data_IF_567342175957
#
_entry.id   IF_567342175957
#
_cell.length_a   1.000
_cell.length_b   1.000
_cell.length_c   1.000
_cell.angle_alpha   90.00
_cell.angle_beta   90.00
_cell.angle_gamma   90.00
#
_symmetry.space_group_name_H-M   'P 1'
#
loop_
_entity.id
_entity.type
_entity.pdbx_description
1 polymer ?
#
# COMPACT_ATOMS: atom_id res chain seq x y z
N UNK A 1 2.87 -22.39 -32.54
CA UNK A 1 3.07 -23.77 -32.26
C UNK A 1 2.42 -24.47 -33.17
N UNK A 2 1.16 -24.48 -33.36
CA UNK A 2 0.08 -25.41 -34.62
C UNK A 2 1.19 -25.67 -36.34
N UNK A 3 1.34 -24.68 -36.53
CA UNK A 3 1.81 -24.47 -38.04
C UNK A 3 3.07 -25.22 -38.59
N UNK A 4 4.06 -24.94 -37.18
CA UNK A 4 5.36 -25.37 -37.11
C UNK A 4 5.22 -26.91 -37.07
N UNK A 5 4.15 -27.70 -36.12
CA UNK A 5 4.11 -29.00 -35.86
C UNK A 5 3.45 -29.73 -36.76
N UNK A 6 2.33 -29.03 -37.58
CA UNK A 6 1.80 -29.50 -38.89
C UNK A 6 3.02 -29.38 -40.38
N UNK A 7 3.88 -28.55 -40.26
CA UNK A 7 4.77 -28.68 -41.38
C UNK A 7 5.83 -29.79 -41.49
N UNK A 8 6.11 -30.13 -39.89
CA UNK A 8 7.18 -31.59 -39.65
C UNK A 8 6.32 -32.73 -39.90
N UNK A 9 4.81 -32.38 -38.98
CA UNK A 9 4.45 -33.86 -39.95
C UNK A 9 3.95 -34.35 -41.34
N UNK A 10 3.46 -33.27 -41.85
CA UNK A 10 3.73 -33.15 -43.45
C UNK A 10 4.80 -33.80 -44.41
N UNK A 11 6.18 -33.10 -43.67
CA UNK A 11 7.58 -33.45 -44.28
C UNK A 11 7.70 -35.07 -43.43
N UNK A 12 7.03 -35.27 -42.55
CA UNK A 12 7.30 -36.80 -42.12
C UNK A 12 6.92 -37.86 -43.14
N UNK A 13 5.12 -37.27 -43.42
CA UNK A 13 4.41 -38.29 -44.31
C UNK A 13 4.83 -38.19 -45.53
N UNK A 14 5.59 -37.07 -46.44
CA UNK A 14 6.21 -37.13 -47.73
C UNK A 14 7.25 -38.69 -47.59
N UNK A 15 8.35 -38.18 -46.57
CA UNK A 15 9.32 -38.95 -46.55
C UNK A 15 8.78 -40.70 -46.68
N UNK A 16 7.97 -40.97 -45.66
CA UNK A 16 7.20 -41.97 -45.34
C UNK A 16 6.76 -42.62 -46.77
N UNK A 17 6.24 -41.88 -47.73
CA UNK A 17 5.15 -42.19 -48.57
C UNK A 17 6.71 -42.44 -49.67
N UNK A 18 7.46 -41.74 -49.70
CA UNK A 18 8.68 -41.84 -50.59
C UNK A 18 8.90 -43.17 -50.35
N UNK A 19 9.34 -43.36 -49.46
CA UNK A 19 9.70 -44.90 -49.05
C UNK A 19 9.10 -46.16 -48.73
N UNK A 20 7.78 -45.87 -49.38
CA UNK A 20 6.76 -46.95 -49.52
C UNK A 20 6.36 -47.66 -48.53
N UNK A 21 6.62 -47.08 -47.10
CA UNK A 21 5.90 -47.43 -46.11
C UNK A 21 4.51 -46.54 -45.34
N UNK A 22 3.06 -46.81 -46.06
CA UNK A 22 2.33 -46.08 -45.95
C UNK A 22 1.52 -46.37 -44.41
N UNK A 23 1.91 -47.72 -44.30
CA UNK A 23 1.17 -48.24 -42.96
C UNK A 23 1.72 -47.61 -41.52
N UNK A 24 2.78 -47.02 -41.27
CA UNK A 24 3.65 -45.87 -40.77
C UNK A 24 3.44 -45.09 -40.39
N UNK A 25 2.39 -44.71 -41.37
CA UNK A 25 2.27 -42.62 -41.51
C UNK A 25 1.01 -42.67 -40.44
N UNK A 26 -0.22 -43.73 -39.74
CA UNK A 26 -0.72 -43.05 -38.57
C UNK A 26 0.36 -43.50 -37.30
N UNK A 27 0.27 -44.30 -37.14
CA UNK A 27 1.25 -44.71 -35.56
C UNK A 27 2.61 -43.62 -35.78
N UNK A 28 3.28 -42.61 -36.63
CA UNK A 28 4.24 -42.13 -37.00
C UNK A 28 3.61 -40.77 -36.42
N UNK A 29 2.55 -40.64 -37.24
CA UNK A 29 1.99 -39.35 -37.20
C UNK A 29 1.42 -38.95 -35.32
N UNK A 30 0.79 -39.99 -34.86
CA UNK A 30 0.46 -40.11 -33.38
C UNK A 30 1.52 -39.92 -32.47
N UNK A 31 2.80 -40.44 -32.69
CA UNK A 31 3.70 -40.62 -31.64
C UNK A 31 4.84 -39.30 -31.98
N UNK A 32 4.63 -38.93 -32.88
CA UNK A 32 5.17 -37.32 -33.29
C UNK A 32 4.35 -36.48 -32.48
N UNK A 33 3.09 -36.29 -32.24
CA UNK A 33 1.91 -35.55 -32.25
C UNK A 33 2.18 -35.72 -30.77
N UNK A 34 1.84 -36.71 -30.14
CA UNK A 34 1.82 -37.09 -28.71
C UNK A 34 3.29 -36.22 -27.63
N UNK A 35 4.66 -36.99 -28.73
CA UNK A 35 5.88 -36.28 -28.09
C UNK A 35 5.79 -34.52 -28.56
N UNK A 36 5.29 -34.31 -29.62
CA UNK A 36 5.19 -32.44 -29.38
C UNK A 36 4.22 -32.17 -28.30
N UNK A 37 3.11 -32.82 -27.58
CA UNK A 37 2.33 -32.54 -27.02
C UNK A 37 3.21 -32.69 -25.52
N UNK A 38 3.93 -33.78 -25.21
CA UNK A 38 4.53 -33.84 -24.14
C UNK A 38 5.53 -32.63 -24.32
N UNK A 39 6.48 -32.77 -25.14
CA UNK A 39 7.15 -31.37 -24.89
C UNK A 39 7.33 -30.26 -24.84
N UNK A 40 6.43 -29.66 -25.89
CA UNK A 40 5.99 -28.39 -25.56
C UNK A 40 5.21 -27.92 -24.43
N UNK A 41 4.32 -28.91 -23.74
CA UNK A 41 3.68 -28.40 -22.71
C UNK A 41 4.84 -28.97 -21.36
N UNK A 42 5.32 -30.04 -21.48
CA UNK A 42 6.76 -29.98 -20.29
C UNK A 42 7.91 -28.63 -20.07
N UNK A 43 8.24 -28.38 -21.89
CA UNK A 43 9.18 -27.30 -21.86
C UNK A 43 8.27 -25.94 -21.21
N UNK A 44 7.00 -25.45 -21.31
CA UNK A 44 6.26 -24.75 -21.13
C UNK A 44 5.96 -24.86 -19.37
N UNK A 45 5.84 -26.35 -18.95
CA UNK A 45 5.78 -26.53 -17.42
C UNK A 45 7.35 -26.13 -16.87
N UNK A 46 7.95 -26.85 -17.15
CA UNK A 46 9.42 -26.31 -16.85
C UNK A 46 10.15 -24.97 -16.92
N UNK A 47 9.64 -24.43 -17.80
CA UNK A 47 10.01 -22.49 -17.88
C UNK A 47 9.02 -21.74 -17.23
N UNK A 48 7.82 -21.84 -16.75
CA UNK A 48 7.28 -20.92 -16.03
C UNK A 48 6.74 -21.73 -14.87
N UNK A 49 7.00 -22.88 -14.31
CA UNK A 49 6.54 -23.32 -13.17
C UNK A 49 6.83 -22.64 -11.87
N UNK A 50 8.05 -21.88 -11.91
CA UNK A 50 8.52 -21.10 -10.95
C UNK A 50 8.12 -19.92 -10.75
N UNK A 51 7.24 -19.41 -12.02
CA UNK A 51 6.77 -18.17 -11.36
C UNK A 51 5.37 -18.30 -11.85
N UNK A 52 4.53 -19.53 -12.11
CA UNK A 52 3.23 -19.67 -11.79
C UNK A 52 3.15 -20.29 -10.56
N UNK A 53 3.86 -21.21 -10.32
CA UNK A 53 3.85 -21.87 -8.62
C UNK A 53 3.00 -20.62 -7.14
N UNK A 54 2.02 -20.70 -7.30
CA UNK A 54 1.50 -19.95 -6.28
C UNK A 54 1.95 -20.79 -4.56
N UNK A 55 2.28 -22.23 -4.60
CA UNK A 55 3.37 -22.28 -3.31
C UNK A 55 3.61 -21.39 -2.29
N UNK A 56 3.17 -21.26 -0.98
CA UNK A 56 4.15 -20.10 -0.18
C UNK A 56 3.86 -18.29 -0.66
N UNK A 57 2.86 -18.37 -1.62
CA UNK A 57 2.28 -16.68 -1.55
C UNK A 57 1.10 -16.68 -0.95
N UNK A 58 1.73 -16.25 0.16
CA UNK A 58 0.48 -15.82 1.36
C UNK A 58 -0.20 -14.51 1.08
N UNK A 59 0.86 -13.60 0.59
CA UNK A 59 0.00 -12.18 -0.08
C UNK A 59 -1.15 -11.86 0.33
N UNK A 60 -2.11 -12.27 -0.63
CA UNK A 60 -3.67 -12.12 -0.87
C UNK A 60 -3.89 -12.17 0.79
N UNK A 61 -3.67 -13.47 1.37
CA UNK A 61 -4.41 -13.53 2.78
C UNK A 61 -4.00 -12.58 3.96
N UNK A 62 -2.56 -12.50 3.97
CA UNK A 62 -2.02 -11.66 4.82
C UNK A 62 -2.09 -10.13 4.89
N UNK A 63 -2.03 -9.74 3.19
CA UNK A 63 -3.13 -8.43 2.96
C UNK A 63 -3.82 -8.04 3.65
N UNK A 64 -5.21 -8.73 3.19
CA UNK A 64 -6.58 -8.96 3.45
C UNK A 64 -6.67 -8.93 5.20
N UNK A 65 -5.78 -9.77 5.74
CA UNK A 65 -5.67 -10.10 7.44
C UNK A 65 -5.36 -8.80 7.76
N UNK A 66 -4.20 -8.14 7.82
CA UNK A 66 -3.57 -6.82 8.14
C UNK A 66 -4.50 -5.88 8.16
N UNK A 67 -5.22 -5.44 6.89
CA UNK A 67 -6.19 -4.55 6.71
C UNK A 67 -7.38 -4.93 7.83
N UNK A 68 -8.21 -6.00 7.45
CA UNK A 68 -9.04 -6.73 8.13
C UNK A 68 -8.81 -6.28 10.06
N UNK A 69 -7.40 -6.35 10.66
CA UNK A 69 -7.37 -6.25 11.99
C UNK A 69 -6.46 -5.21 12.52
N UNK A 70 -6.63 -3.93 11.71
CA UNK A 70 -6.33 -2.75 11.94
C UNK A 70 -7.54 -2.25 11.98
N UNK A 71 -8.74 -2.25 11.32
CA UNK A 71 -9.97 -1.79 11.36
C UNK A 71 -10.71 -2.38 13.56
N UNK A 72 -11.21 -1.27 13.59
CA UNK A 72 -12.06 -0.92 14.57
C UNK A 72 -13.42 -1.90 14.72
N UNK A 73 -13.81 -2.43 15.56
CA UNK A 73 -15.32 -3.15 15.84
C UNK A 73 -16.41 -2.81 14.81
N UNK A 74 -16.68 -3.33 14.04
CA UNK A 74 -17.99 -2.86 13.42
C UNK A 74 -17.75 -2.00 12.47
N UNK A 75 -16.61 -1.89 12.06
CA UNK A 75 -16.04 -0.57 11.06
C UNK A 75 -16.64 -0.67 10.06
N UNK A 76 -16.63 0.10 8.99
CA UNK A 76 -16.96 0.48 7.44
C UNK A 76 -15.35 1.17 7.12
N UNK A 77 -15.00 -0.09 5.79
CA UNK A 77 -13.77 0.18 5.38
C UNK A 77 -14.43 0.30 3.27
N UNK A 78 -13.88 1.46 3.38
CA UNK A 78 -13.69 1.64 1.83
C UNK A 78 -12.01 0.98 0.76
N UNK A 79 -12.74 0.33 -0.13
CA UNK A 79 -11.49 -0.23 -0.58
C UNK A 79 -11.60 -0.19 -1.93
N UNK A 80 -10.51 -0.38 -2.61
CA UNK A 80 -10.11 0.61 -4.32
C UNK A 80 -9.96 -1.10 -4.83
N UNK A 81 -11.19 -0.97 -6.04
CA UNK A 81 -10.49 -2.24 -7.03
C UNK A 81 -11.16 -4.17 -5.93
N UNK A 82 -10.54 -5.26 -6.94
CA UNK A 82 -10.62 -5.85 -6.97
C UNK A 82 -9.37 -6.65 -5.77
N UNK A 83 -8.47 -5.81 -6.09
CA UNK A 83 -7.17 -6.63 -5.36
C UNK A 83 -7.22 -6.00 -3.43
N UNK A 84 -8.00 -5.91 -3.47
CA UNK A 84 -8.20 -5.25 -2.18
C UNK A 84 -9.57 -5.86 -1.86
N UNK A 85 -10.45 -5.81 -2.59
CA UNK A 85 -11.63 -6.74 -2.12
C UNK A 85 -11.84 -8.21 -1.83
N UNK A 86 -11.34 -8.66 -3.01
CA UNK A 86 -11.74 -9.77 -2.99
C UNK A 86 -11.24 -10.80 -2.03
N UNK A 87 -9.49 -10.73 -1.46
CA UNK A 87 -9.36 -11.46 -0.40
C UNK A 87 -9.72 -11.04 1.19
N UNK A 88 -10.26 -9.54 1.14
CA UNK A 88 -10.87 -9.41 2.23
C UNK A 88 -12.41 -10.31 2.46
N UNK A 89 -13.52 -10.05 1.20
CA UNK A 89 -14.24 -10.94 0.93
C UNK A 89 -14.10 -12.53 1.02
N UNK A 90 -13.22 -13.12 1.13
CA UNK A 90 -12.49 -14.62 0.91
C UNK A 90 -12.22 -15.04 2.73
N UNK A 91 -11.75 -13.97 3.28
CA UNK A 91 -11.84 -13.66 5.02
C UNK A 91 -12.79 -14.07 5.68
N UNK A 92 -13.82 -13.39 5.52
CA UNK A 92 -15.01 -12.82 5.71
C UNK A 92 -15.88 -14.19 5.47
N UNK A 93 -15.94 -14.73 4.63
CA UNK A 93 -17.27 -15.61 3.28
C UNK A 93 -16.96 -16.92 4.05
N UNK A 94 -15.24 -17.19 3.65
CA UNK A 94 -14.91 -18.39 4.07
C UNK A 94 -14.27 -18.54 5.13
N UNK A 95 -13.20 -17.70 5.67
CA UNK A 95 -12.51 -18.16 7.09
C UNK A 95 -13.16 -17.71 8.06
N UNK A 96 -14.33 -16.68 7.60
CA UNK A 96 -15.10 -16.22 9.21
C UNK A 96 -14.32 -15.11 9.88
N UNK A 97 -13.20 -14.68 9.32
CA UNK A 97 -12.54 -13.56 10.27
C UNK A 97 -13.07 -12.37 9.82
N UNK A 98 -13.42 -11.63 10.98
CA UNK A 98 -13.60 -10.59 11.08
C UNK A 98 -14.98 -9.81 10.37
N UNK A 99 -15.92 -10.39 10.29
CA UNK A 99 -17.18 -10.79 9.75
C UNK A 99 -18.07 -9.88 10.17
N UNK A 100 -17.26 -8.61 11.12
CA UNK A 100 -18.08 -7.40 12.07
C UNK A 100 -17.85 -6.39 11.24
N UNK A 101 -16.60 -6.12 10.55
CA UNK A 101 -16.53 -5.00 9.33
C UNK A 101 -17.04 -5.33 8.18
N UNK A 102 -17.71 -3.89 7.83
CA UNK A 102 -18.19 -4.35 6.31
C UNK A 102 -17.47 -3.20 5.07
N UNK A 103 -16.63 -4.01 4.43
CA UNK A 103 -16.16 -3.99 2.89
C UNK A 103 -17.24 -3.28 2.28
N UNK A 104 -16.71 -1.93 1.58
CA UNK A 104 -17.22 -1.31 0.62
C UNK A 104 -16.43 -1.12 -0.71
N UNK A 105 -16.65 -1.40 -1.68
CA UNK A 105 -15.85 -1.80 -2.27
C UNK A 105 -16.50 -0.80 -3.42
N UNK A 106 -15.18 0.87 -3.60
CA UNK A 106 -15.94 2.08 -4.53
C UNK A 106 -16.40 2.19 -5.93
N UNK A 107 -15.65 1.09 -6.91
CA UNK A 107 -16.01 0.73 -7.81
C UNK A 107 -17.46 0.15 -7.45
N UNK A 108 -18.07 -0.84 -7.43
CA UNK A 108 -18.91 -0.81 -7.21
C UNK A 108 -20.41 -0.04 -6.88
N UNK A 109 -19.76 0.86 -5.81
CA UNK A 109 -20.76 1.96 -5.19
C UNK A 109 -21.36 2.77 -6.27
N UNK A 110 -21.17 3.02 -7.33
CA UNK A 110 -21.63 3.62 -8.64
C UNK A 110 -22.64 2.94 -8.84
N UNK A 111 -23.06 1.92 -8.14
CA UNK A 111 -24.41 0.75 -8.77
C UNK A 111 -25.42 0.55 -7.76
N UNK A 112 -26.64 1.36 -7.74
CA UNK A 112 -27.71 1.42 -7.09
C UNK A 112 -28.23 -0.19 -6.47
N UNK A 113 -27.85 -1.33 -6.82
CA UNK A 113 -28.18 -2.80 -6.83
C UNK A 113 -26.96 -2.85 -5.53
N UNK A 114 -25.70 -2.26 -5.81
CA UNK A 114 -24.95 -2.69 -4.38
C UNK A 114 -25.14 -1.69 -3.27
N UNK A 115 -25.65 -0.65 -3.52
CA UNK A 115 -25.73 0.35 -2.46
C UNK A 115 -26.88 -0.50 -1.91
N UNK A 116 -27.82 -0.76 -2.50
CA UNK A 116 -29.03 -1.04 -2.10
C UNK A 116 -28.81 -3.01 -1.45
N UNK A 117 -28.25 -3.74 -1.68
CA UNK A 117 -27.26 -4.70 -0.92
C UNK A 117 -26.63 -4.01 0.46
N UNK A 118 -25.80 -2.96 -0.06
CA UNK A 118 -25.15 -2.47 1.88
C UNK A 118 -26.66 -2.06 2.49
N UNK A 119 -26.98 -1.39 2.07
CA UNK A 119 -28.50 -1.22 2.94
C UNK A 119 -29.36 -1.98 3.55
N UNK A 120 -29.86 -3.41 2.66
CA UNK A 120 -30.77 -4.11 3.11
C UNK A 120 -30.25 -5.50 4.13
N UNK A 121 -28.57 -5.53 3.72
CA UNK A 121 -27.95 -7.04 4.02
C UNK A 121 -27.28 -6.84 5.02
N UNK A 122 -27.32 -8.30 6.22
CA UNK A 122 -26.24 -7.88 7.08
C UNK A 122 -25.76 -9.62 6.66
N UNK A 123 -24.57 -10.17 6.02
CA UNK A 123 -23.40 -10.71 5.77
C UNK A 123 -23.12 -10.97 6.85
N UNK A 124 -23.12 -12.53 7.44
CA UNK A 124 -22.44 -13.07 8.59
C UNK A 124 -22.29 -12.12 9.65
N UNK A 125 -23.69 -11.35 10.09
CA UNK A 125 -23.83 -10.66 11.51
C UNK A 125 -23.33 -9.33 11.27
N UNK A 126 -22.69 -8.87 9.75
CA UNK A 126 -22.35 -7.40 10.29
C UNK A 126 -23.24 -6.53 10.22
N UNK A 127 -23.21 -5.27 10.90
CA UNK A 127 -24.05 -4.31 10.69
C UNK A 127 -24.55 -4.10 9.22
N UNK A 128 -26.01 -3.25 9.10
CA UNK A 128 -26.49 -3.12 7.90
C UNK A 128 -25.33 -1.66 7.48
N UNK A 129 -25.42 -0.84 6.53
CA UNK A 129 -24.70 0.58 6.07
C UNK A 129 -26.32 1.53 6.41
N UNK A 130 -26.39 2.65 7.09
CA UNK A 130 -27.46 3.94 7.16
C UNK A 130 -27.09 4.12 5.76
N UNK A 131 -27.88 4.91 4.99
CA UNK A 131 -28.31 5.58 4.20
C UNK A 131 -29.33 6.74 4.52
N UNK A 132 -29.37 7.98 4.28
CA UNK A 132 -30.15 8.93 3.70
C UNK A 132 -30.86 9.01 2.62
N UNK A 133 -30.27 8.48 1.63
CA UNK A 133 -30.95 8.25 0.47
C UNK A 133 -31.63 7.08 0.65
N UNK A 134 -33.20 7.16 -0.01
CA UNK A 134 -34.12 6.58 -0.07
C UNK A 134 -33.92 4.95 -1.44
N UNK A 135 -34.65 4.19 -1.88
CA UNK A 135 -34.34 3.01 -2.58
C UNK A 135 -34.45 3.49 -3.81
N UNK A 136 -35.48 4.56 -4.13
CA UNK A 136 -35.18 4.98 -5.77
C UNK A 136 -33.61 6.37 -6.04
N UNK A 137 -33.67 6.91 -5.02
CA UNK A 137 -32.70 7.63 -4.89
C UNK A 137 -31.15 6.78 -5.54
N UNK A 138 -30.78 5.41 -4.70
CA UNK A 138 -30.09 4.52 -4.60
C UNK A 138 -30.10 3.71 -6.00
N UNK A 139 -31.20 3.32 -6.22
CA UNK A 139 -31.56 2.75 -7.66
C UNK A 139 -30.90 3.36 -8.98
N UNK A 140 -31.88 4.58 -9.06
CA UNK A 140 -31.18 5.91 -9.60
C UNK A 140 -29.49 6.24 -9.29
N UNK A 141 -28.94 5.86 -8.49
CA UNK A 141 -27.74 6.73 -8.58
C UNK A 141 -26.72 7.02 -9.82
N UNK A 142 -26.44 8.17 -9.76
CA UNK A 142 -25.73 9.05 -11.35
C UNK A 142 -25.21 10.04 -10.96
N UNK A 143 -24.48 11.08 -12.02
CA UNK A 143 -23.72 12.11 -12.08
C UNK A 143 -24.84 12.98 -11.81
N UNK A 144 -24.52 14.39 -10.43
CA UNK A 144 -24.76 15.18 -10.02
C UNK A 144 -24.49 16.38 -10.15
N UNK A 145 -24.69 17.48 -11.04
CA UNK A 145 -24.11 18.81 -10.95
C UNK A 145 -23.93 19.44 -9.34
N UNK A 146 -22.65 19.40 -8.76
CA UNK A 146 -22.08 19.91 -7.85
C UNK A 146 -21.56 21.35 -7.84
N UNK A 147 -21.52 22.14 -6.81
CA UNK A 147 -20.36 23.13 -6.78
C UNK A 147 -19.78 22.65 -5.23
N UNK A 148 -18.48 23.60 -5.42
CA UNK A 148 -17.30 23.44 -3.80
C UNK A 148 -18.26 23.66 -2.81
N UNK A 149 -18.80 23.08 -2.12
CA UNK A 149 -19.41 23.40 -0.55
C UNK A 149 -18.75 22.77 0.53
N UNK A 150 -18.52 23.50 1.82
CA UNK A 150 -18.18 22.97 2.93
C UNK A 150 -19.73 22.27 3.38
N UNK A 151 -19.09 21.11 3.85
CA UNK A 151 -19.93 20.10 4.64
C UNK A 151 -19.79 19.84 6.37
N UNK A 152 -20.23 19.90 7.31
CA UNK A 152 -20.28 19.91 8.59
C UNK A 152 -20.76 18.55 8.75
N UNK A 153 -19.56 17.72 9.33
CA UNK A 153 -19.97 16.41 9.97
C UNK A 153 -19.35 16.45 11.55
N UNK A 154 -21.00 16.14 12.11
CA UNK A 154 -20.71 16.20 13.70
C UNK A 154 -19.93 14.84 14.38
N UNK A 155 -19.42 14.94 15.30
CA UNK A 155 -18.29 13.99 15.92
C UNK A 155 -17.95 14.10 17.32
N UNK A 156 -19.00 14.56 18.20
CA UNK A 156 -18.69 14.59 19.33
C UNK A 156 -18.24 12.64 19.79
N UNK A 157 -19.73 11.93 19.70
CA UNK A 157 -18.91 10.41 20.13
C UNK A 157 -17.04 10.44 19.71
N UNK A 158 -17.46 10.40 18.45
CA UNK A 158 -15.94 10.07 17.59
C UNK A 158 -14.51 10.71 18.76
N UNK A 159 -14.91 11.72 18.89
CA UNK A 159 -13.90 13.05 19.99
C UNK A 159 -13.98 12.15 20.93
N UNK A 160 -14.54 11.99 21.87
CA UNK A 160 -14.74 11.14 23.17
C UNK A 160 -14.32 9.87 23.11
N UNK A 161 -14.01 8.97 22.45
CA UNK A 161 -13.16 8.06 21.65
C UNK A 161 -11.89 8.13 22.05
N UNK A 162 -11.58 8.89 20.67
CA UNK A 162 -10.44 9.44 20.54
C UNK A 162 -9.75 10.42 21.93
N UNK A 163 -10.09 10.78 22.76
CA UNK A 163 -9.64 11.56 23.67
C UNK A 163 -9.60 10.46 24.69
N UNK A 164 -10.07 9.53 25.02
CA UNK A 164 -10.31 8.03 25.65
C UNK A 164 -9.07 7.34 25.60
N UNK A 165 -8.92 6.93 24.46
CA UNK A 165 -7.42 6.41 23.52
C UNK A 165 -6.56 6.73 23.60
N UNK A 166 -6.23 7.94 23.14
CA UNK A 166 -4.96 8.64 23.48
C UNK A 166 -5.01 8.72 25.09
N UNK A 167 -5.68 9.24 26.09
CA UNK A 167 -5.60 9.22 27.88
C UNK A 167 -4.90 7.64 28.06
N UNK A 168 -5.57 6.62 27.38
CA UNK A 168 -5.00 5.33 27.81
C UNK A 168 -3.78 5.04 27.42
N UNK A 169 -3.47 5.00 26.37
CA UNK A 169 -2.17 5.18 25.30
C UNK A 169 -1.09 5.73 25.94
N UNK A 170 -1.55 7.11 26.34
CA UNK A 170 -0.28 8.03 26.80
C UNK A 170 0.37 8.80 25.73
N UNK A 171 -0.17 8.73 24.71
CA UNK A 171 0.34 9.22 23.46
C UNK A 171 -0.58 10.51 23.28
N UNK A 172 0.19 11.65 23.22
CA UNK A 172 -0.72 12.94 23.23
C UNK A 172 -0.95 13.23 21.36
N UNK A 173 -2.61 13.72 21.82
CA UNK A 173 -3.27 14.65 20.20
C UNK A 173 -1.85 15.65 19.88
N UNK A 174 -1.98 15.57 18.36
CA UNK A 174 -0.99 17.30 17.43
C UNK A 174 -1.84 17.80 17.39
N UNK A 175 -3.14 17.60 18.32
CA UNK A 175 -4.07 19.38 18.38
C UNK A 175 -5.42 18.80 19.08
N UNK A 176 -6.51 19.79 19.68
CA UNK A 176 -7.72 19.31 20.11
C UNK A 176 -8.62 18.99 19.46
N UNK A 177 -9.21 17.53 19.34
CA UNK A 177 -9.84 17.26 18.55
C UNK A 177 -11.72 18.37 18.64
N UNK A 178 -11.67 17.89 16.98
CA UNK A 178 -13.15 18.69 17.05
C UNK A 178 -14.27 18.40 17.56
N UNK A 179 -15.21 19.45 17.82
CA UNK A 179 -16.76 19.07 17.77
C UNK A 179 -17.32 18.57 16.81
N UNK A 180 -17.56 19.23 15.16
CA UNK A 180 -17.55 19.10 14.03
C UNK A 180 -16.16 18.72 13.08
N UNK A 181 -16.04 17.95 12.06
CA UNK A 181 -15.15 17.77 11.03
C UNK A 181 -16.08 19.04 9.85
N UNK A 182 -15.11 19.81 9.55
CA UNK A 182 -15.94 21.26 8.74
C UNK A 182 -14.86 20.65 7.63
N UNK A 183 -14.88 20.36 6.29
CA UNK A 183 -14.43 20.50 4.91
C UNK A 183 -15.02 20.25 3.90
N UNK A 184 -13.99 21.15 2.42
CA UNK A 184 -14.82 21.33 1.22
C UNK A 184 -14.93 20.42 0.38
N UNK A 185 -16.12 19.89 0.42
CA UNK A 185 -16.61 18.74 -0.43
C UNK A 185 -16.67 19.63 -1.96
N UNK A 186 -15.42 19.26 -2.87
CA UNK A 186 -15.58 19.18 -4.20
C UNK A 186 -16.16 18.54 -5.25
N UNK A 187 -16.33 19.00 -6.44
CA UNK A 187 -16.79 18.06 -7.28
C UNK A 187 -15.82 16.77 -7.86
N UNK A 188 -16.12 15.43 -8.01
CA UNK A 188 -15.22 14.25 -8.48
C UNK A 188 -14.68 14.37 -9.77
N UNK A 189 -15.59 15.27 -10.79
CA UNK A 189 -15.49 15.34 -12.05
C UNK A 189 -16.21 16.99 -12.64
N UNK A 190 -14.58 17.78 -13.20
CA UNK A 190 -15.32 18.42 -14.15
C UNK A 190 -15.83 18.77 -15.75
N UNK A 191 -16.44 18.86 -16.63
CA UNK A 191 -16.68 19.02 -17.48
C UNK A 191 -17.70 19.90 -18.03
N UNK A 192 -17.12 20.78 -18.95
CA UNK A 192 -17.32 21.88 -19.59
C UNK A 192 -17.56 23.04 -18.39
N UNK A 193 -17.10 22.90 -17.59
CA UNK A 193 -16.84 24.60 -16.60
C UNK A 193 -17.81 23.50 -15.32
N UNK A 194 -18.67 22.69 -15.55
CA UNK A 194 -19.83 22.13 -14.75
C UNK A 194 -18.98 21.02 -13.75
N UNK A 195 -18.33 21.15 -12.61
CA UNK A 195 -18.76 20.11 -11.22
C UNK A 195 -19.67 19.42 -11.26
N UNK A 196 -19.00 17.91 -11.16
CA UNK A 196 -20.35 16.84 -10.90
C UNK A 196 -19.64 16.15 -9.90
N UNK A 197 -20.74 15.19 -9.01
CA UNK A 197 -20.28 14.44 -7.82
C UNK A 197 -21.03 13.00 -8.38
N UNK A 198 -19.98 12.70 -8.42
CA UNK A 198 -19.62 10.90 -9.13
C UNK A 198 -20.46 9.99 -8.35
N UNK A 199 -21.29 8.87 -8.46
CA UNK A 199 -22.12 8.13 -8.22
C UNK A 199 -21.20 7.61 -6.99
N UNK A 200 -19.86 6.82 -7.13
CA UNK A 200 -19.35 6.63 -5.68
C UNK A 200 -19.15 7.59 -4.64
N UNK A 201 -19.21 9.00 -5.17
CA UNK A 201 -18.96 10.03 -4.15
C UNK A 201 -20.08 9.80 -2.78
N UNK A 202 -21.18 10.47 -3.78
CA UNK A 202 -22.38 10.35 -3.18
C UNK A 202 -22.71 9.44 -1.84
N UNK A 203 -21.97 8.23 -2.44
CA UNK A 203 -22.11 7.25 -2.07
C UNK A 203 -21.28 6.96 -0.54
N UNK A 204 -20.53 7.43 -0.25
CA UNK A 204 -19.36 7.68 0.49
C UNK A 204 -19.36 8.79 1.16
N UNK A 205 -20.00 10.01 0.84
CA UNK A 205 -20.44 11.12 1.32
C UNK A 205 -21.99 10.86 2.03
N UNK A 206 -22.81 9.86 1.85
CA UNK A 206 -24.14 9.74 2.34
C UNK A 206 -23.69 8.31 3.64
N UNK A 207 -22.79 7.38 3.45
CA UNK A 207 -22.19 6.67 4.21
C UNK A 207 -21.55 7.27 5.34
N UNK A 208 -20.90 8.14 5.67
CA UNK A 208 -20.05 9.09 6.06
C UNK A 208 -21.19 9.66 6.84
N UNK A 209 -21.87 10.38 6.60
CA UNK A 209 -22.92 11.28 6.73
C UNK A 209 -23.78 10.82 7.90
N UNK A 210 -24.22 9.57 7.45
CA UNK A 210 -25.02 8.45 7.88
C UNK A 210 -24.36 7.52 9.25
N UNK A 211 -23.25 7.13 9.33
CA UNK A 211 -22.68 6.41 10.15
C UNK A 211 -21.76 6.45 11.03
N UNK A 212 -21.08 7.67 10.69
CA UNK A 212 -19.52 8.18 11.09
C UNK A 212 -20.28 8.37 12.77
N UNK A 213 -20.86 8.77 13.39
CA UNK A 213 -21.48 9.23 14.96
C UNK A 213 -21.16 7.85 15.50
N UNK A 214 -21.77 6.44 15.08
CA UNK A 214 -21.77 5.33 15.77
C UNK A 214 -20.91 4.35 15.44
N UNK A 215 -20.03 4.40 14.20
CA UNK A 215 -19.40 3.18 13.52
C UNK A 215 -17.98 3.91 13.13
N UNK A 216 -16.70 3.38 13.22
CA UNK A 216 -15.76 3.71 12.91
C UNK A 216 -15.55 4.17 11.46
N UNK A 217 -15.17 5.21 10.68
CA UNK A 217 -14.71 4.67 9.15
C UNK A 217 -13.14 4.54 9.01
N UNK A 218 -12.74 3.94 7.69
CA UNK A 218 -11.34 3.97 7.34
C UNK A 218 -11.62 3.40 5.59
N UNK A 219 -10.26 4.00 4.99
CA UNK A 219 -10.24 3.65 3.77
C UNK A 219 -9.28 2.94 3.69
N UNK A 220 -8.97 1.88 3.13
CA UNK A 220 -7.95 1.24 2.76
C UNK A 220 -6.71 2.18 2.09
N UNK A 221 -5.37 1.61 2.55
CA UNK A 221 -3.96 2.71 2.10
C UNK A 221 -4.48 3.08 0.44
N UNK A 222 -4.61 2.14 -0.26
CA UNK A 222 -4.61 1.93 -1.38
C UNK A 222 -5.88 2.85 -2.29
N UNK A 223 -6.76 3.60 -1.67
CA UNK A 223 -7.19 4.13 -2.01
C UNK A 223 -7.17 5.54 -2.42
N UNK A 224 -7.10 5.98 -3.42
CA UNK A 224 -7.15 7.09 -4.19
C UNK A 224 -7.20 8.29 -3.49
N UNK A 225 -6.62 9.38 -2.88
CA UNK A 225 -6.87 10.56 -1.73
C UNK A 225 -8.41 10.96 -2.77
N UNK A 226 -8.35 11.45 -4.16
CA UNK A 226 -9.41 11.97 -4.47
C UNK A 226 -10.98 11.21 -4.47
N UNK A 227 -10.93 9.90 -3.69
CA UNK A 227 -12.30 9.22 -3.96
C UNK A 227 -12.39 9.10 -2.33
N UNK A 228 -11.87 9.97 -1.45
CA UNK A 228 -11.54 10.39 -0.09
C UNK A 228 -12.63 11.78 0.13
N UNK A 229 -13.01 11.91 -0.91
CA UNK A 229 -14.16 13.25 -1.10
C UNK A 229 -13.65 14.89 -0.21
N UNK A 230 -12.19 14.87 0.49
CA UNK A 230 -11.55 16.17 0.54
C UNK A 230 -11.66 15.74 2.49
N UNK A 231 -11.48 14.25 3.17
CA UNK A 231 -11.27 13.90 4.00
C UNK A 231 -9.75 13.74 5.08
N UNK A 232 -8.72 14.16 3.59
CA UNK A 232 -7.36 13.93 3.30
C UNK A 232 -7.04 13.98 5.05
N UNK A 233 -7.29 15.54 5.23
CA UNK A 233 -6.40 16.24 6.39
C UNK A 233 -7.13 15.69 7.60
N UNK A 234 -8.36 14.81 7.99
CA UNK A 234 -9.27 13.93 8.79
C UNK A 234 -8.61 12.51 9.23
N UNK A 235 -7.84 12.28 8.65
CA UNK A 235 -7.66 10.70 8.24
C UNK A 235 -6.16 10.67 9.24
N UNK A 236 -6.40 9.56 9.80
CA UNK A 236 -4.86 8.83 10.84
C UNK A 236 -4.21 7.62 10.02
N UNK A 237 -3.36 7.22 9.87
CA UNK A 237 -2.89 6.27 9.85
C UNK A 237 -2.70 4.96 10.34
N UNK A 238 -3.62 4.13 10.59
CA UNK A 238 -3.08 3.02 11.42
C UNK A 238 -3.20 1.78 10.91
N UNK A 239 -2.30 1.87 10.08
CA UNK A 239 -1.34 0.55 9.00
C UNK A 239 -1.70 0.30 7.48
N UNK A 240 -2.42 -0.27 6.87
CA UNK A 240 -3.02 -1.01 5.50
C UNK A 240 -4.68 0.36 5.43
N UNK A 241 -5.20 0.85 6.52
CA UNK A 241 -6.25 1.73 6.55
C UNK A 241 -5.81 2.95 7.15
N UNK A 242 -6.13 3.86 6.25
CA UNK A 242 -6.78 5.43 7.15
C UNK A 242 -7.74 5.60 7.48
N UNK A 243 -7.92 6.23 9.24
CA UNK A 243 -9.08 6.04 10.25
C UNK A 243 -9.29 7.48 10.23
N UNK A 244 -10.72 7.75 9.78
CA UNK A 244 -10.94 8.97 9.70
C UNK A 244 -11.28 9.41 11.00
N UNK A 245 -10.92 10.50 11.65
CA UNK A 245 -10.57 11.21 13.28
C UNK A 245 -11.19 13.06 13.04
N UNK A 246 -11.65 12.83 14.04
CA UNK A 246 -11.70 14.56 14.43
C UNK A 246 -10.49 14.77 14.74
N UNK A 247 -9.76 15.24 14.15
CA UNK A 247 -8.56 15.97 14.19
C UNK A 247 -8.10 16.76 12.46
N UNK A 248 -7.87 17.80 12.71
CA UNK A 248 -7.36 18.55 11.61
C UNK A 248 -5.82 18.44 11.45
N UNK A 249 -5.01 17.55 10.83
CA UNK A 249 -3.83 17.61 10.32
C UNK A 249 -3.37 18.72 9.46
N UNK A 250 -2.28 19.35 9.63
CA UNK A 250 -1.37 20.23 8.62
C UNK A 250 -1.55 19.80 7.14
N UNK A 251 -0.81 18.52 7.02
CA UNK A 251 -0.86 18.00 6.11
C UNK A 251 -1.47 16.92 5.85
N UNK A 252 -1.78 16.54 5.03
CA UNK A 252 -2.96 15.69 4.60
C UNK A 252 -2.63 14.15 4.59
N UNK A 253 -3.47 13.16 5.44
CA UNK A 253 -3.16 11.59 5.56
C UNK A 253 -1.39 11.35 6.15
N UNK A 254 -0.98 12.75 7.16
CA UNK A 254 0.22 12.23 8.30
C UNK A 254 0.14 11.99 9.34
N UNK A 255 -1.12 12.24 10.26
CA UNK A 255 -1.45 11.83 11.41
C UNK A 255 -1.18 10.61 11.59
N UNK A 256 -0.22 10.39 12.41
CA UNK A 256 -0.09 8.83 13.43
C UNK A 256 0.21 8.48 14.74
N UNK A 257 -0.93 7.28 15.21
CA UNK A 257 -0.87 7.43 16.45
C UNK A 257 0.30 5.80 16.44
N UNK A 258 1.51 6.65 17.31
CA UNK A 258 2.79 5.51 16.97
C UNK A 258 2.22 4.20 17.92
N UNK A 259 1.98 4.47 19.14
CA UNK A 259 1.48 3.01 19.81
C UNK A 259 0.57 2.07 19.10
N UNK A 260 -0.81 2.38 18.54
CA UNK A 260 -1.45 1.51 17.87
C UNK A 260 -0.59 0.80 16.49
N UNK A 261 0.34 2.11 16.03
CA UNK A 261 0.37 1.67 14.52
C UNK A 261 2.00 0.67 14.73
N UNK A 262 2.87 0.93 15.78
CA UNK A 262 3.82 -0.26 16.25
C UNK A 262 3.36 -2.12 16.56
N UNK A 263 2.05 -1.52 17.29
CA UNK A 263 1.34 -2.58 17.72
C UNK A 263 0.83 -3.18 16.22
N UNK A 264 0.29 -2.70 15.93
CA UNK A 264 -0.09 -3.15 14.45
C UNK A 264 0.92 -3.81 13.97
N UNK A 265 2.24 -3.55 12.96
CA UNK A 265 2.68 -3.88 12.34
C UNK A 265 3.79 -4.45 13.49
N UNK A 266 4.26 -4.63 14.09
CA UNK A 266 5.12 -5.52 15.19
C UNK A 266 3.97 -6.61 15.74
N UNK A 267 3.26 -6.52 15.89
CA UNK A 267 2.33 -7.53 16.75
C UNK A 267 1.48 -8.37 16.30
N UNK A 268 0.54 -7.41 15.29
CA UNK A 268 -0.82 -8.50 14.57
C UNK A 268 -0.29 -8.49 13.19
N UNK A 269 0.31 -7.84 12.36
CA UNK A 269 0.34 -8.11 10.97
C UNK A 269 1.46 -9.50 11.06
N UNK A 270 1.12 -9.62 9.70
CA UNK A 270 1.54 -11.20 8.97
C UNK A 270 2.54 -11.25 7.63
N UNK A 271 3.33 -11.40 7.54
CA UNK A 271 4.56 -11.60 6.20
C UNK A 271 5.11 -12.41 6.17
N UNK A 272 4.22 -13.71 6.04
CA UNK A 272 4.69 -15.02 5.79
C UNK A 272 5.27 -15.49 4.34
N UNK A 273 6.77 -15.56 4.45
CA UNK A 273 7.82 -16.04 3.54
C UNK A 273 7.85 -14.74 2.54
N UNK A 274 7.89 -13.37 3.17
CA UNK A 274 8.30 -12.38 2.85
C UNK A 274 9.60 -11.78 3.07
N UNK A 275 10.18 -12.24 3.84
CA UNK A 275 11.50 -12.42 4.09
C UNK A 275 12.76 -13.78 3.63
N UNK A 276 11.58 -13.88 2.88
CA UNK A 276 12.08 -15.61 2.10
C UNK A 276 13.22 -15.27 0.88
N UNK A 277 14.94 -15.60 0.93
CA UNK A 277 15.43 -14.76 0.07
C UNK A 277 14.94 -15.72 -1.49
N UNK A 278 14.82 -14.99 -2.73
CA UNK A 278 14.46 -15.40 -3.84
C UNK A 278 13.08 -16.41 -4.02
N UNK A 279 12.23 -15.64 -3.20
CA UNK A 279 10.86 -15.98 -3.04
C UNK A 279 10.45 -15.32 -4.26
N UNK A 280 9.95 -16.37 -5.27
CA UNK A 280 9.31 -14.74 -6.62
C UNK A 280 7.90 -14.92 -6.15
N UNK A 281 7.49 -13.69 -6.56
CA UNK A 281 6.02 -12.13 -6.08
C UNK A 281 6.37 -11.89 -7.55
N UNK A 282 5.08 -11.98 -8.17
CA UNK A 282 4.67 -11.29 -9.43
C UNK A 282 4.31 -10.18 -9.09
N UNK A 283 4.32 -9.05 -9.82
CA UNK A 283 4.42 -7.41 -10.09
C UNK A 283 3.56 -7.00 -9.29
N UNK A 284 2.18 -7.21 -9.13
CA UNK A 284 1.02 -6.57 -8.25
C UNK A 284 1.44 -6.89 -7.07
N UNK A 285 1.60 -8.30 -6.85
CA UNK A 285 1.99 -8.75 -5.15
C UNK A 285 2.98 -8.28 -4.69
N UNK A 286 4.35 -7.54 -5.13
CA UNK A 286 5.73 -7.28 -4.84
C UNK A 286 5.13 -6.14 -4.54
N UNK A 287 4.13 -5.27 -5.64
CA UNK A 287 4.31 -3.42 -5.81
C UNK A 287 2.85 -3.00 -4.40
N UNK A 288 2.19 -4.56 -4.11
CA UNK A 288 1.19 -4.41 -2.74
C UNK A 288 2.51 -4.05 -1.70
N UNK A 289 3.40 -5.17 -1.90
CA UNK A 289 4.13 -5.47 -0.96
C UNK A 289 5.21 -3.84 -0.42
N UNK A 290 5.15 -3.39 -1.74
CA UNK A 290 6.18 -1.87 -1.29
C UNK A 290 5.71 -1.17 -0.54
N UNK A 291 4.29 -1.30 0.00
CA UNK A 291 2.96 -0.46 0.76
C UNK A 291 3.78 -0.61 2.31
N UNK A 292 4.44 -1.19 2.68
CA UNK A 292 4.98 -2.03 4.24
C UNK A 292 6.21 -0.60 4.29
N UNK A 293 6.63 -0.88 3.87
CA UNK A 293 8.16 -0.31 4.15
C UNK A 293 7.96 1.52 4.24
N UNK A 294 7.44 1.97 3.61
CA UNK A 294 6.68 3.54 4.18
C UNK A 294 5.88 3.52 5.82
N UNK A 295 5.35 2.87 6.48
CA UNK A 295 4.54 2.43 6.97
C UNK A 295 5.87 2.42 8.57
N UNK A 296 6.66 1.63 8.11
CA UNK A 296 7.82 1.76 9.05
C UNK A 296 8.51 2.39 9.14
N UNK A 297 9.00 3.48 7.97
CA UNK A 297 9.85 4.35 7.89
C UNK A 297 8.84 5.63 8.63
N UNK A 298 7.55 5.85 8.49
CA UNK A 298 6.45 6.77 8.88
C UNK A 298 6.60 6.44 10.36
N UNK A 299 6.59 5.52 11.24
CA UNK A 299 6.29 4.86 12.27
C UNK A 299 7.61 5.53 13.14
N UNK A 300 8.75 5.03 12.65
CA UNK A 300 10.27 5.52 12.92
C UNK A 300 10.53 7.16 12.95
N UNK A 301 9.79 7.93 11.94
CA UNK A 301 9.95 9.36 11.84
C UNK A 301 9.46 10.27 12.89
N UNK A 302 7.78 9.07 13.37
CA UNK A 302 7.21 9.67 14.53
C UNK A 302 8.15 9.71 15.80
N UNK A 303 8.57 8.34 15.83
CA UNK A 303 9.12 8.01 17.47
C UNK A 303 10.71 8.89 17.18
N UNK A 304 11.08 9.11 16.22
CA UNK A 304 12.28 9.88 16.13
C UNK A 304 12.78 11.54 16.76
N UNK A 305 10.97 12.02 16.56
CA UNK A 305 11.02 13.15 16.92
C UNK A 305 11.17 13.52 18.83
N UNK A 306 11.00 12.72 19.21
CA UNK A 306 11.69 12.69 20.49
C UNK A 306 12.18 11.61 21.08
N UNK A 307 13.46 11.12 20.50
CA UNK A 307 14.21 10.25 20.49
C UNK A 307 14.71 9.88 21.85
N UNK A 308 14.91 10.89 23.46
CA UNK A 308 14.92 10.86 24.64
C UNK A 308 13.50 10.46 25.28
N UNK A 309 12.22 10.52 24.54
CA UNK A 309 10.71 10.49 25.18
C UNK A 309 10.79 9.15 25.31
N UNK A 310 9.38 8.18 26.60
CA UNK A 310 9.49 7.35 26.40
C UNK A 310 8.06 7.45 25.31
N UNK A 311 7.46 6.40 25.26
CA UNK A 311 6.13 5.79 24.84
C UNK A 311 5.67 4.52 25.41
N UNK A 312 4.27 4.27 25.76
CA UNK A 312 3.75 2.97 26.31
C UNK A 312 3.41 2.46 24.71
N UNK A 313 3.17 1.10 24.88
CA UNK A 313 2.87 0.44 23.75
C UNK A 313 1.88 -0.60 24.37
N UNK A 314 0.50 -0.41 24.30
CA UNK A 314 -0.70 -1.18 24.75
C UNK A 314 -0.76 -2.48 23.26
N UNK A 315 -0.26 -3.19 23.67
CA UNK A 315 -0.10 -4.19 22.79
C UNK A 315 -1.89 -5.36 22.93
N UNK A 316 -2.24 -6.26 21.59
CA UNK A 316 -3.23 -6.79 21.83
C UNK A 316 -3.17 -7.85 22.05
N UNK A 317 -2.10 -8.54 22.49
CA UNK A 317 -1.74 -9.72 22.53
C UNK A 317 -0.40 -9.71 23.94
N UNK A 318 0.42 -8.32 24.15
CA UNK A 318 1.52 -8.33 24.99
C UNK A 318 1.00 -7.30 26.17
N UNK A 319 1.76 -7.66 27.47
CA UNK A 319 1.33 -6.75 28.36
C UNK A 319 2.03 -5.55 27.75
N UNK A 320 1.34 -4.44 28.55
CA UNK A 320 2.17 -2.93 28.37
C UNK A 320 3.10 -3.21 28.58
N UNK A 321 4.50 -2.38 27.54
CA UNK A 321 5.68 -1.87 27.69
C UNK A 321 6.10 -0.63 27.15
N UNK A 322 6.76 0.04 28.06
CA UNK A 322 7.19 1.03 27.60
C UNK A 322 8.65 1.18 27.32
N UNK A 323 8.89 1.33 26.08
CA UNK A 323 9.83 2.02 25.66
C UNK A 323 10.69 3.19 25.08
N UNK A 324 12.02 3.38 25.22
CA UNK A 324 12.63 4.78 24.84
C UNK A 324 12.32 4.74 23.49
N UNK A 325 11.82 6.27 22.64
CA UNK A 325 11.32 6.60 21.44
C UNK A 325 12.71 5.79 20.24
N UNK A 326 13.42 6.37 20.54
CA UNK A 326 14.79 6.10 20.09
C UNK A 326 15.22 4.84 19.57
N UNK A 327 15.08 4.31 20.97
CA UNK A 327 15.46 2.54 20.83
C UNK A 327 14.43 1.57 19.65
N UNK A 328 13.28 2.16 20.01
CA UNK A 328 12.02 1.78 19.43
C UNK A 328 12.44 2.00 17.78
N UNK A 329 12.79 3.18 17.55
CA UNK A 329 12.68 3.47 16.44
C UNK A 329 13.55 2.92 15.48
N UNK A 330 14.89 2.57 15.66
CA UNK A 330 15.97 1.45 15.67
C UNK A 330 15.48 0.22 15.75
N UNK A 331 14.78 -0.38 16.27
CA UNK A 331 14.08 -1.48 16.19
C UNK A 331 12.91 -1.69 15.31
N UNK A 332 12.29 -0.30 14.85
CA UNK A 332 11.44 -0.68 13.87
C UNK A 332 12.03 -0.33 12.40
N UNK A 333 12.80 0.25 12.46
CA UNK A 333 14.12 0.63 11.11
C UNK A 333 14.13 -0.94 11.04
N UNK A 334 15.48 -1.67 11.23
CA UNK A 334 16.12 -2.67 11.86
C UNK A 334 14.86 -4.02 11.25
N UNK A 335 13.44 -3.73 12.05
CA UNK A 335 12.34 -4.97 11.56
C UNK A 335 11.76 -4.91 10.23
N UNK A 336 11.90 -3.40 9.33
CA UNK A 336 11.62 -3.36 8.04
C UNK A 336 12.75 -3.76 7.02
N UNK A 337 13.90 -3.74 7.33
CA UNK A 337 14.81 -4.25 6.85
C UNK A 337 14.95 -5.54 6.56
N UNK A 338 15.01 -6.28 7.61
CA UNK A 338 14.63 -7.77 7.96
C UNK A 338 13.64 -8.26 7.06
N UNK A 339 12.37 -8.02 7.17
CA UNK A 339 10.99 -8.36 6.56
C UNK A 339 10.85 -7.80 5.16
N UNK A 340 11.42 -6.89 4.54
CA UNK A 340 11.61 -5.89 3.07
C UNK A 340 13.30 -6.13 2.74
N UNK A 341 14.34 -6.79 2.30
CA UNK A 341 15.60 -6.25 1.72
C UNK A 341 15.26 -5.83 0.87
N UNK A 342 16.21 -4.87 0.64
CA UNK A 342 16.03 -3.81 -0.85
C UNK A 342 16.66 -4.69 -2.20
N UNK A 343 17.15 -5.65 -2.26
CA UNK A 343 17.25 -6.70 -3.26
C UNK A 343 15.90 -7.35 -3.61
N UNK A 344 14.95 -7.63 -2.68
CA UNK A 344 13.42 -8.29 -3.12
C UNK A 344 12.31 -7.00 -3.44
N UNK A 345 12.60 -6.05 -2.77
CA UNK A 345 11.74 -5.29 -2.61
C UNK A 345 12.16 -3.51 -2.55
N UNK A 346 12.52 -2.81 -3.78
CA UNK A 346 13.76 -1.95 -3.86
C UNK A 346 12.26 -1.08 -3.79
N UNK A 347 12.84 0.42 -3.22
CA UNK A 347 12.20 1.47 -2.64
C UNK A 347 12.98 2.71 -3.60
N UNK A 348 12.18 3.84 -3.65
CA UNK A 348 12.65 4.90 -4.13
C UNK A 348 13.80 5.83 -3.78
N UNK A 349 14.26 6.73 -4.16
CA UNK A 349 15.87 6.66 -3.69
C UNK A 349 15.82 8.16 -2.32
N UNK A 350 14.17 8.59 -2.40
CA UNK A 350 14.09 9.87 -1.65
C UNK A 350 13.87 9.02 -0.14
N UNK A 351 12.80 7.78 -0.05
CA UNK A 351 13.16 6.69 1.17
C UNK A 351 14.20 6.50 1.29
N UNK A 352 14.77 5.68 0.52
CA UNK A 352 16.11 5.24 1.32
C UNK A 352 16.83 6.49 1.84
N UNK A 353 16.61 7.89 1.31
CA UNK A 353 17.99 8.85 1.72
C UNK A 353 16.37 9.09 3.01
N UNK A 354 15.81 9.26 3.35
CA UNK A 354 15.10 9.35 4.89
C UNK A 354 15.43 8.07 6.01
N UNK A 355 15.48 6.84 5.69
CA UNK A 355 16.15 5.98 6.22
C UNK A 355 17.10 6.20 6.83
N UNK A 356 18.21 6.67 5.94
CA UNK A 356 19.73 6.95 6.02
C UNK A 356 19.89 8.14 7.17
N UNK A 357 18.64 9.06 6.73
CA UNK A 357 18.97 10.58 7.69
C UNK A 357 18.60 9.82 9.07
N UNK A 358 17.08 9.03 8.76
CA UNK A 358 17.09 8.57 10.63
C UNK A 358 17.85 7.84 11.28
N UNK A 359 19.10 6.77 10.73
CA UNK A 359 19.73 6.36 11.21
C UNK A 359 21.07 7.01 11.71
N UNK A 360 21.37 8.46 10.95
CA UNK A 360 22.03 9.17 11.69
C UNK A 360 21.62 10.04 12.83
N UNK A 361 20.56 10.47 12.97
CA UNK A 361 20.09 11.25 13.45
C UNK A 361 19.63 10.30 14.63
N UNK A 362 19.51 9.08 14.75
CA UNK A 362 19.43 8.25 16.25
C UNK A 362 20.60 7.79 16.57
N UNK A 363 21.89 8.22 15.98
CA UNK A 363 23.55 7.85 16.56
C UNK A 363 23.54 6.39 15.97
N UNK A 364 23.05 5.61 15.06
CA UNK A 364 23.22 4.62 14.35
C UNK A 364 23.99 4.34 13.04
N UNK A 365 25.42 4.28 12.72
CA UNK A 365 25.80 4.98 11.40
C UNK A 365 25.71 3.79 10.58
N UNK A 366 25.96 2.13 11.28
CA UNK A 366 25.80 1.09 10.18
C UNK A 366 24.99 0.56 9.62
N UNK A 367 23.69 0.80 10.50
CA UNK A 367 22.59 0.53 9.71
C UNK A 367 22.25 1.60 8.55
N UNK A 368 22.75 2.71 7.98
CA UNK A 368 22.68 3.40 6.87
C UNK A 368 23.71 2.53 6.02
N UNK A 369 24.44 1.97 5.86
CA UNK A 369 25.20 1.23 5.24
C UNK A 369 24.22 0.34 4.04
N UNK A 370 23.74 -0.78 3.94
CA UNK A 370 22.69 -1.41 3.57
C UNK A 370 22.00 -0.67 2.28
N UNK A 371 21.38 1.15 2.50
CA UNK A 371 20.73 2.03 1.63
C UNK A 371 22.00 2.69 1.09
N UNK A 372 22.95 3.25 1.32
CA UNK A 372 24.07 3.45 0.87
C UNK A 372 24.34 2.76 -0.11
N UNK A 373 24.93 1.43 0.01
CA UNK A 373 25.37 0.43 -1.14
C UNK A 373 24.26 0.16 -2.01
N UNK A 374 22.72 0.66 -1.70
CA UNK A 374 21.48 0.25 -2.50
C UNK A 374 21.58 1.28 -3.48
N UNK A 375 22.39 3.01 -2.68
CA UNK A 375 21.78 4.16 -3.53
C UNK A 375 23.21 3.94 -4.71
N UNK A 376 23.99 3.44 -3.93
CA UNK A 376 25.54 3.36 -4.63
C UNK A 376 25.05 2.66 -6.26
N UNK A 377 24.52 1.83 -5.85
CA UNK A 377 24.10 0.16 -6.84
C UNK A 377 23.20 0.99 -7.78
N UNK A 378 22.41 2.00 -8.05
CA UNK A 378 21.33 2.80 -8.47
C UNK A 378 22.29 3.64 -9.33
N UNK A 379 23.03 4.29 -8.79
CA UNK A 379 24.07 5.18 -9.38
C UNK A 379 24.83 5.01 -10.58
N UNK A 380 25.21 3.90 -10.13
CA UNK A 380 26.06 3.01 -11.65
C UNK A 380 25.24 2.57 -12.44
N UNK A 381 24.58 2.25 -12.21
CA UNK A 381 23.21 1.98 -13.43
C UNK A 381 22.38 3.28 -14.23
N UNK A 382 22.97 4.57 -13.63
CA UNK A 382 22.18 5.48 -14.74
C UNK A 382 22.97 6.79 -14.66
N UNK A 383 22.18 7.61 -14.98
CA UNK A 383 23.60 8.81 -15.00
C UNK A 383 23.07 10.54 -14.32
N UNK A 384 24.13 10.95 -13.92
CA UNK A 384 23.33 12.45 -13.27
C UNK A 384 21.78 13.43 -14.04
N UNK A 385 22.37 13.04 -16.07
CA UNK A 385 21.23 13.67 -16.71
C UNK A 385 19.86 13.06 -16.52
N UNK A 386 19.86 11.24 -16.51
CA UNK A 386 19.12 10.85 -16.54
C UNK A 386 18.12 10.60 -15.17
N UNK A 387 18.63 10.45 -14.11
CA UNK A 387 18.41 10.06 -12.50
C UNK A 387 18.82 11.68 -11.58
N UNK A 388 18.55 13.02 -12.00
CA UNK A 388 19.30 13.40 -10.89
C UNK A 388 18.89 13.51 -9.58
N UNK A 389 17.76 13.19 -9.19
CA UNK A 389 17.52 13.35 -7.77
C UNK A 389 18.31 12.32 -6.89
N UNK A 390 18.22 11.10 -7.55
CA UNK A 390 19.08 10.20 -7.24
C UNK A 390 20.56 10.08 -6.97
N UNK A 391 21.65 11.01 -7.52
CA UNK A 391 22.76 11.75 -7.08
C UNK A 391 22.23 12.62 -5.67
N UNK A 392 21.80 13.65 -6.33
CA UNK A 392 21.39 14.22 -5.00
C UNK A 392 21.68 13.68 -3.53
N UNK A 393 20.56 12.81 -3.56
CA UNK A 393 20.24 12.11 -2.49
C UNK A 393 21.49 10.90 -1.98
N UNK A 394 22.09 10.44 -3.03
CA UNK A 394 23.54 9.89 -2.63
C UNK A 394 24.57 11.12 -1.64
N UNK A 395 24.78 12.09 -2.49
CA UNK A 395 25.79 13.42 -2.45
C UNK A 395 24.95 13.58 -0.71
N UNK A 396 24.15 13.73 -0.28
CA UNK A 396 22.98 14.06 0.92
C UNK A 396 23.44 13.02 1.90
N UNK A 397 23.23 11.29 1.70
CA UNK A 397 23.73 10.50 1.77
C UNK A 397 25.03 10.49 2.86
N UNK A 398 25.98 10.73 1.47
CA UNK A 398 27.70 10.61 2.26
C UNK A 398 27.94 11.69 2.90
N UNK A 399 27.71 13.13 2.71
CA UNK A 399 27.48 13.57 3.91
C UNK A 399 27.02 13.76 5.01
N UNK A 400 25.95 12.97 5.46
CA UNK A 400 24.99 12.48 6.49
C UNK A 400 26.09 11.74 7.23
N UNK A 401 26.53 10.79 6.86
CA UNK A 401 27.73 9.66 7.29
C UNK A 401 29.00 10.31 7.27
N UNK A 402 29.55 11.36 7.11
CA UNK A 402 30.89 11.93 7.23
C UNK A 402 31.94 11.60 6.32
N UNK A 403 31.51 11.37 4.86
CA UNK A 403 31.71 10.81 3.63
C UNK A 403 31.96 11.87 2.55
N UNK A 404 32.35 13.28 3.06
CA UNK A 404 32.52 14.67 2.51
C UNK A 404 32.99 14.70 1.19
N UNK A 405 34.28 14.25 0.84
CA UNK A 405 34.64 14.03 -0.55
C UNK A 405 33.88 13.23 -1.52
N UNK A 406 33.60 12.47 -1.16
CA UNK A 406 32.44 11.72 -1.64
C UNK A 406 31.32 12.52 -2.20
N UNK A 407 30.85 12.83 -1.51
CA UNK A 407 29.60 13.98 -1.77
C UNK A 407 30.02 15.34 -2.48
N UNK A 408 31.18 16.08 -2.19
CA UNK A 408 31.70 17.17 -3.33
C UNK A 408 32.04 16.14 -4.71
N UNK A 409 32.80 15.00 -4.99
CA UNK A 409 32.29 14.27 -6.23
C UNK A 409 31.26 14.21 -6.58
N UNK A 410 30.26 13.62 -5.94
CA UNK A 410 28.67 13.29 -6.70
C UNK A 410 28.05 14.26 -7.26
N UNK A 411 28.06 15.43 -5.88
CA UNK A 411 27.55 16.64 -6.06
C UNK A 411 28.03 17.69 -7.67
N UNK A 412 29.50 17.33 -7.66
CA UNK A 412 30.21 18.26 -8.65
C UNK A 412 30.05 17.40 -9.95
N UNK A 413 29.89 16.37 -9.66
CA UNK A 413 29.50 15.72 -11.41
C UNK A 413 27.88 16.14 -11.42
N UNK A 414 27.08 16.23 -11.00
CA UNK A 414 25.60 16.60 -11.31
C UNK A 414 25.20 17.66 -11.87
N UNK A 415 25.89 18.84 -10.79
CA UNK A 415 26.44 20.19 -11.17
C UNK A 415 26.42 20.17 -12.51
N UNK A 416 27.70 19.92 -12.96
CA UNK A 416 28.90 19.53 -14.37
C UNK A 416 27.52 19.24 -15.13
N UNK A 417 26.93 18.28 -15.44
CA UNK A 417 26.36 17.59 -15.97
C UNK A 417 24.62 18.15 -16.19
N UNK A 418 24.41 19.12 -15.37
CA UNK A 418 22.75 19.62 -15.69
C UNK A 418 23.06 21.54 -15.85
N UNK A 419 24.61 21.59 -16.33
CA UNK A 419 25.14 23.16 -16.72
C UNK A 419 24.66 24.13 -15.57
N UNK A 420 24.59 23.20 -13.77
CA UNK A 420 24.39 24.13 -12.68
C UNK A 420 24.96 24.50 -11.40
N UNK A 421 25.95 25.26 -11.85
CA UNK A 421 27.54 25.60 -11.23
C UNK A 421 27.29 25.88 -9.75
N UNK A 422 25.71 27.03 -9.61
CA UNK A 422 25.16 27.18 -7.95
C UNK A 422 25.16 26.19 -7.09
N UNK A 423 24.91 24.79 -7.69
CA UNK A 423 24.27 23.70 -7.09
C UNK A 423 25.30 23.19 -6.39
N UNK A 424 26.78 23.30 -6.30
CA UNK A 424 27.65 22.43 -5.38
C UNK A 424 27.31 23.68 -4.18
N UNK A 425 27.31 24.74 -4.13
CA UNK A 425 27.38 26.00 -3.19
C UNK A 425 26.08 26.04 -2.51
N UNK A 426 25.22 25.56 -2.99
CA UNK A 426 23.70 25.81 -2.51
C UNK A 426 23.45 23.80 -1.58
N UNK A 427 24.30 23.24 -2.09
CA UNK A 427 24.25 21.76 -1.55
C UNK A 427 25.28 21.98 -0.18
N UNK A 428 26.15 22.64 -0.20
CA UNK A 428 27.30 22.67 0.95
C UNK A 428 26.59 24.01 1.80
N UNK A 429 25.65 24.69 2.03
CA UNK A 429 25.25 26.07 2.46
C UNK A 429 23.61 25.53 3.34
N UNK A 430 22.84 24.47 2.34
CA UNK A 430 22.02 24.42 2.82
C UNK A 430 21.93 23.16 4.47
N UNK A 431 21.60 23.85 5.32
CA UNK A 431 21.42 23.13 6.37
C UNK A 431 20.66 21.77 6.34
N UNK A 432 20.82 20.98 7.26
CA UNK A 432 20.27 19.34 7.51
C UNK A 432 19.03 19.37 7.37
#
# INVERSE_FOLDING_TARGET
IGIGVESLCSLAAEKLKAAKKPDLLLPATVIFVAACLVFVNGRMLMANYRVHSRAGNYVPWDWAWNMLQSCGKDAILFTNGDNDTFPLWYLQEVERIRTDVRVVNLSLANTGWYLSQLKNTSPRGAKKIAFSMNDEEIAGITYEPIDSVNVVLPSGPAREELLRLSGRNGVPLPGEPLESIVWLLKPGLTYDGQGYFRPQDKAVYDIVMSNFANRPIYFALTVDPENMIGLENHLRLDGLVYKLVPLKSPDPMSYVDASLLYGNLAGVYRYRNLDKPGFYLEETSRRLCGNYSPLFVRLALELAEKPSGQIRINGNSTQPATFRQGELALKVLKLSERLFPLSQYPVNPELAGSVIALYIRLGEKQGATSYIDYLEKLCNGSSPLSEPKLYYVLARAYRNVGRKEDARRIIGRLAKELNQPGLVQDFETTKD
#
